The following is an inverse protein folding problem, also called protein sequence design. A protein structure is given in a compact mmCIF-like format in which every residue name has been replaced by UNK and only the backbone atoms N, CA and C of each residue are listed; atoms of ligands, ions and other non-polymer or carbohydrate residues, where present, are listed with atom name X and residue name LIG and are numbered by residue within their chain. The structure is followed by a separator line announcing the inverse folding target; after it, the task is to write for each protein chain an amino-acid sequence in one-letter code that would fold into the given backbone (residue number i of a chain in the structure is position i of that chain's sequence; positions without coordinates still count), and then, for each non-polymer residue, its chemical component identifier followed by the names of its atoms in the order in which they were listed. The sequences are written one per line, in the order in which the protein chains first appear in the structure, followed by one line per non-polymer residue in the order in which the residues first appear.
data_IF_665927128828
#
_entry.id   IF_665927128828
#
_cell.length_a   1.000
_cell.length_b   1.000
_cell.length_c   1.000
_cell.angle_alpha   90.00
_cell.angle_beta   90.00
_cell.angle_gamma   90.00
#
_symmetry.space_group_name_H-M   'P 1'
#
loop_
_entity.id
_entity.type
_entity.pdbx_description
1 polymer ?
#
# COMPACT_ATOMS: atom_id res chain seq x y z
N UNK A 1 -1.27 -13.01 9.36
CA UNK A 1 -1.30 -12.29 10.59
C UNK A 1 -1.97 -11.00 11.29
N UNK A 2 -2.98 -10.32 11.51
CA UNK A 2 -3.61 -9.26 11.36
C UNK A 2 -2.85 -7.54 11.53
N UNK A 3 -2.25 -6.99 10.59
CA UNK A 3 -2.29 -5.35 10.67
C UNK A 3 -2.94 -4.26 10.34
N UNK A 4 -2.77 -3.23 11.15
CA UNK A 4 -3.27 -2.02 10.79
C UNK A 4 -2.37 -1.06 10.48
N UNK A 5 -2.67 0.14 9.18
CA UNK A 5 -1.67 0.42 8.77
C UNK A 5 -2.84 1.77 8.58
N UNK A 6 -1.99 3.21 8.76
CA UNK A 6 -2.46 4.51 9.05
C UNK A 6 -2.01 4.93 7.97
N UNK A 7 -3.13 5.35 6.87
CA UNK A 7 -2.75 6.22 5.34
C UNK A 7 -2.76 7.73 5.68
N UNK A 8 -1.78 8.50 5.74
CA UNK A 8 -1.15 9.86 6.11
C UNK A 8 -1.34 10.51 4.73
N UNK A 9 -1.80 11.58 4.35
CA UNK A 9 -2.38 13.03 5.30
C UNK A 9 -3.58 12.78 5.37
N UNK A 10 -3.92 11.53 4.70
CA UNK A 10 -6.06 11.32 4.60
C UNK A 10 -6.37 10.89 5.26
N UNK A 11 -5.84 10.42 6.30
CA UNK A 11 -6.24 9.91 7.44
C UNK A 11 -7.01 8.57 7.89
N UNK A 12 -6.90 7.59 6.27
CA UNK A 12 -7.45 6.58 6.34
C UNK A 12 -6.74 5.63 7.34
N UNK A 13 -7.55 4.26 7.61
CA UNK A 13 -7.01 3.38 8.23
C UNK A 13 -7.65 2.07 7.71
N UNK A 14 -6.25 1.26 7.47
CA UNK A 14 -6.80 -0.13 6.69
C UNK A 14 -6.30 -1.44 7.63
N UNK A 15 -7.22 -2.07 7.48
CA UNK A 15 -6.69 -3.27 8.62
C UNK A 15 -6.83 -5.05 8.02
N UNK A 16 -6.59 -5.79 7.85
CA UNK A 16 -6.19 -6.85 7.31
C UNK A 16 -5.12 -8.10 7.57
N UNK A 17 -4.89 -8.44 6.51
CA UNK A 17 -3.77 -9.83 6.16
C UNK A 17 -2.45 -9.65 5.63
N UNK A 18 -1.58 -10.06 6.16
CA UNK A 18 0.13 -9.84 5.34
C UNK A 18 0.35 -10.24 3.61
N UNK A 19 -0.81 -10.81 3.32
CA UNK A 19 -0.84 -11.13 2.04
C UNK A 19 -1.59 -10.29 0.89
N UNK A 20 -1.46 -9.28 1.03
CA UNK A 20 -1.82 -7.92 0.10
C UNK A 20 -0.60 -6.71 0.30
N UNK A 21 -0.50 -6.57 -1.30
CA UNK A 21 0.20 -5.77 -1.29
C UNK A 21 0.14 -4.20 -0.96
N UNK A 22 0.93 -2.75 -0.56
CA UNK A 22 0.53 -1.98 -0.18
C UNK A 22 -0.20 -0.88 -1.13
N UNK A 23 -0.24 -1.35 -2.24
CA UNK A 23 -0.93 -0.82 -3.58
C UNK A 23 -2.71 -1.24 -3.29
N UNK A 24 -2.67 -2.56 -3.25
CA UNK A 24 -3.75 -2.98 -3.00
C UNK A 24 -4.53 -2.88 -1.53
N UNK A 25 -3.72 -2.55 -0.60
CA UNK A 25 -4.30 -1.83 0.55
C UNK A 25 -4.68 -0.10 0.65
N UNK A 26 -4.56 0.72 -0.29
CA UNK A 26 -4.81 1.35 -0.45
C UNK A 26 -5.70 1.79 -1.60
N UNK A 27 -6.07 0.63 -2.56
CA UNK A 27 -7.05 0.47 -3.09
C UNK A 27 -8.20 0.26 -2.17
N UNK A 28 -8.13 -0.98 -1.85
CA UNK A 28 -9.14 -0.87 -0.40
C UNK A 28 -9.25 -0.23 0.53
N UNK A 29 -8.74 0.93 1.14
CA UNK A 29 -8.91 2.18 1.78
C UNK A 29 -9.94 3.44 0.78
N UNK A 30 -9.98 3.10 -0.30
CA UNK A 30 -10.46 3.80 -1.12
C UNK A 30 -9.63 5.34 -1.28
N UNK A 31 -8.24 4.78 -0.93
CA UNK A 31 -7.11 5.91 -1.52
C UNK A 31 -6.63 5.70 -3.11
N UNK A 32 -6.50 6.77 -3.88
CA UNK A 32 -6.20 6.34 -5.55
C UNK A 32 -4.93 6.65 -5.31
N UNK A 33 -4.45 5.87 -5.92
CA UNK A 33 -2.72 6.11 -6.62
C UNK A 33 -2.52 5.49 -8.02
N UNK A 34 -2.03 6.24 -8.68
CA UNK A 34 -1.38 5.99 -10.09
C UNK A 34 -0.95 4.27 -10.30
N UNK A 35 -1.53 3.52 -11.00
CA UNK A 35 -0.88 2.24 -10.95
C UNK A 35 -0.85 1.97 -12.99
N UNK A 36 0.09 2.42 -13.28
CA UNK A 36 0.23 2.39 -14.92
C UNK A 36 0.72 0.87 -15.05
N UNK A 37 1.03 -0.13 -14.63
CA UNK A 37 1.84 -1.59 -14.68
C UNK A 37 0.65 -2.25 -13.97
N UNK A 38 -0.50 -1.85 -13.15
CA UNK A 38 -1.48 -2.55 -12.91
C UNK A 38 -1.18 -3.51 -11.51
N UNK A 39 0.41 -3.02 -11.01
CA UNK A 39 0.48 -3.31 -9.87
C UNK A 39 2.00 -4.62 -10.02
N UNK A 40 2.22 -4.88 -11.20
CA UNK A 40 3.71 -5.34 -11.49
C UNK A 40 4.57 -4.86 -11.29
N UNK A 41 4.70 -3.95 -10.54
CA UNK A 41 5.91 -2.90 -9.73
C UNK A 41 6.84 -2.77 -11.13
N UNK A 42 6.73 -2.86 -12.46
CA UNK A 42 7.75 -2.37 -13.64
C UNK A 42 7.54 -0.34 -13.85
N UNK A 43 6.70 -0.07 -13.66
CA UNK A 43 6.30 1.56 -13.70
C UNK A 43 6.56 2.58 -12.86
N UNK A 44 6.94 2.22 -11.52
CA UNK A 44 7.21 3.06 -10.37
C UNK A 44 6.41 4.09 -10.15
N UNK A 45 5.04 3.91 -10.15
CA UNK A 45 4.22 5.50 -10.24
C UNK A 45 3.46 5.12 -8.70
N UNK A 46 3.51 3.62 -8.18
CA UNK A 46 2.37 4.05 -6.74
C UNK A 46 3.02 4.28 -5.86
N UNK A 47 4.11 4.85 -5.45
CA UNK A 47 5.34 4.99 -4.85
C UNK A 47 4.53 5.56 -4.07
N UNK A 48 5.11 4.75 -2.51
CA UNK A 48 4.82 5.23 -1.20
C UNK A 48 5.95 5.61 -0.32
N UNK A 49 6.06 6.24 0.82
CA UNK A 49 6.76 6.65 2.01
C UNK A 49 6.64 5.63 3.13
N UNK A 50 7.55 5.11 3.68
CA UNK A 50 6.81 4.22 5.07
C UNK A 50 7.57 5.45 6.31
N UNK A 51 6.51 5.91 6.75
CA UNK A 51 6.65 6.70 8.12
C UNK A 51 6.94 6.03 9.22
N UNK A 52 6.53 5.00 9.45
CA UNK A 52 6.48 4.27 10.54
C UNK A 52 6.67 2.88 10.41
N UNK A 53 7.04 1.79 11.02
CA UNK A 53 6.62 0.21 11.35
C UNK A 53 7.69 -0.29 9.99
N UNK A 54 7.42 -1.58 9.89
CA UNK A 54 8.36 -2.58 8.27
C UNK A 54 7.50 -2.57 7.81
N UNK A 55 8.34 -2.91 6.27
CA UNK A 55 7.17 -3.39 5.30
C UNK A 55 8.58 -4.53 4.83
N UNK A 56 7.66 -5.81 3.74
CA UNK A 56 8.59 -6.39 3.19
C UNK A 56 9.23 -5.53 2.10
N UNK A 57 10.31 -6.05 1.19
CA UNK A 57 11.18 -5.95 0.13
C UNK A 57 9.78 -5.94 -0.91
N UNK A 58 10.30 -4.73 -1.78
CA UNK A 58 8.98 -4.76 -3.02
C UNK A 58 9.24 -5.77 -3.72
N UNK A 59 7.70 -6.32 -4.21
CA UNK A 59 7.22 -7.25 -5.27
C UNK A 59 7.40 -6.85 -7.00
N UNK A 60 7.84 -7.31 -7.39
CA UNK A 60 7.93 -7.16 -8.90
C UNK A 60 6.47 -8.11 -9.75
#
# INVERSE_FOLDING_TARGET
MTYQIDIEPIGQHWSGTDDVSLLDICRQAGVGISSLCGGIGTCGSCKVQILDGQVSPLTG
#
